data_IF_050339199972
#
_entry.id   IF_050339199972
#
_cell.length_a   1.000
_cell.length_b   1.000
_cell.length_c   1.000
_cell.angle_alpha   90.00
_cell.angle_beta   90.00
_cell.angle_gamma   90.00
#
_symmetry.space_group_name_H-M   'P 1'
#
loop_
_entity.id
_entity.type
_entity.pdbx_description
1 polymer ?
#
# COMPACT_ATOMS: atom_id res chain seq x y z
N UNK A 1 7.89 -16.17 18.39
CA UNK A 1 9.28 -16.16 17.62
C UNK A 1 10.56 -16.92 18.31
N UNK A 2 10.53 -16.26 19.86
CA UNK A 2 11.29 -17.11 20.99
C UNK A 2 11.70 -18.68 20.82
N UNK A 3 10.07 -18.79 21.55
CA UNK A 3 9.48 -20.26 22.09
C UNK A 3 9.18 -21.20 20.73
N UNK A 4 9.29 -20.56 19.42
CA UNK A 4 9.72 -21.22 18.04
C UNK A 4 10.84 -21.54 17.69
N UNK A 5 12.09 -21.04 18.31
CA UNK A 5 13.46 -21.11 17.85
C UNK A 5 13.80 -19.48 16.64
N UNK A 6 12.50 -19.10 16.24
CA UNK A 6 13.18 -18.23 15.16
C UNK A 6 14.42 -16.74 15.33
N UNK A 7 13.92 -16.38 16.86
CA UNK A 7 15.06 -15.06 17.82
C UNK A 7 15.60 -15.90 19.31
N UNK A 8 16.89 -15.69 19.41
CA UNK A 8 16.89 -16.42 20.86
C UNK A 8 16.62 -15.32 21.82
N UNK A 9 16.54 -14.20 21.66
CA UNK A 9 15.67 -13.49 22.21
C UNK A 9 14.46 -12.65 22.05
N UNK A 10 13.69 -12.00 22.55
CA UNK A 10 12.51 -11.13 22.32
C UNK A 10 13.10 -9.50 21.50
N UNK A 11 12.45 -9.65 20.52
CA UNK A 11 12.90 -8.08 19.78
C UNK A 11 12.42 -7.11 21.00
N UNK A 12 13.47 -6.50 20.99
CA UNK A 12 12.98 -4.59 21.40
C UNK A 12 12.62 -4.14 21.08
N UNK A 13 12.19 -3.91 19.55
CA UNK A 13 11.65 -2.95 19.04
C UNK A 13 10.75 -3.45 17.63
N UNK A 14 9.98 -2.54 16.87
CA UNK A 14 9.09 -2.85 16.01
C UNK A 14 9.95 -3.49 14.61
N UNK A 15 11.22 -2.80 14.45
CA UNK A 15 12.11 -2.92 13.26
C UNK A 15 12.61 -4.50 13.39
N UNK A 16 13.22 -4.74 14.61
CA UNK A 16 13.63 -6.12 15.00
C UNK A 16 12.42 -6.94 14.61
N UNK A 17 11.48 -7.10 15.37
CA UNK A 17 10.43 -7.59 14.61
C UNK A 17 10.01 -7.99 13.74
N UNK A 18 9.48 -6.82 13.06
CA UNK A 18 9.21 -7.34 11.33
C UNK A 18 10.02 -7.85 10.35
N UNK A 19 11.26 -7.28 11.10
CA UNK A 19 12.55 -8.09 10.35
C UNK A 19 12.51 -9.89 10.47
N UNK A 20 12.26 -10.31 11.59
CA UNK A 20 11.68 -11.66 11.86
C UNK A 20 10.75 -12.29 11.14
N UNK A 21 9.45 -11.16 10.60
CA UNK A 21 8.45 -12.05 9.95
C UNK A 21 9.03 -12.67 8.55
N UNK A 22 10.26 -12.20 7.99
CA UNK A 22 10.43 -12.17 6.84
C UNK A 22 10.61 -13.85 6.18
N UNK A 23 10.45 -13.82 5.27
CA UNK A 23 10.03 -15.49 4.71
C UNK A 23 11.85 -15.86 4.70
N UNK A 24 11.95 -17.44 5.19
CA UNK A 24 13.36 -17.65 5.43
C UNK A 24 13.33 -19.47 4.87
N UNK A 25 13.63 -19.79 3.27
CA UNK A 25 13.69 -21.02 2.56
C UNK A 25 13.72 -22.00 3.59
N UNK A 26 14.45 -22.47 4.77
CA UNK A 26 15.21 -23.46 5.47
C UNK A 26 14.05 -23.07 6.63
N UNK A 27 13.29 -22.47 6.86
CA UNK A 27 12.42 -22.56 7.82
C UNK A 27 10.85 -23.74 7.39
N UNK A 28 10.81 -25.26 8.78
CA UNK A 28 10.23 -25.51 9.07
C UNK A 28 8.34 -25.01 8.60
N UNK A 29 7.30 -25.60 8.04
CA UNK A 29 6.00 -25.39 8.74
C UNK A 29 5.70 -24.11 9.50
N UNK A 30 5.79 -25.45 10.62
CA UNK A 30 5.43 -23.68 12.01
C UNK A 30 6.35 -22.51 12.20
N UNK A 31 8.02 -22.34 11.82
CA UNK A 31 7.89 -21.45 11.71
C UNK A 31 7.99 -20.37 10.66
N UNK A 32 7.38 -21.25 9.37
CA UNK A 32 6.77 -20.09 8.31
C UNK A 32 5.62 -19.85 8.60
N UNK A 33 4.69 -21.01 9.31
CA UNK A 33 3.38 -20.19 9.63
C UNK A 33 3.03 -18.87 10.87
N UNK A 34 4.38 -19.23 11.67
CA UNK A 34 4.17 -17.87 12.47
C UNK A 34 5.04 -17.01 12.08
N UNK A 35 6.26 -16.91 11.52
CA UNK A 35 5.63 -15.65 10.26
C UNK A 35 5.49 -14.90 9.53
N UNK A 36 4.30 -15.68 8.85
CA UNK A 36 3.08 -15.45 8.32
C UNK A 36 2.15 -14.85 9.63
N UNK A 37 1.94 -14.93 10.35
CA UNK A 37 0.48 -14.64 11.33
C UNK A 37 1.38 -13.49 11.57
N UNK A 38 2.37 -13.36 12.12
CA UNK A 38 3.06 -12.52 12.29
C UNK A 38 3.04 -11.64 11.90
N UNK A 39 3.24 -11.42 10.23
CA UNK A 39 3.63 -10.19 9.17
C UNK A 39 2.16 -9.78 9.23
N UNK A 40 1.22 -11.42 9.11
CA UNK A 40 0.17 -10.75 8.43
C UNK A 40 -0.93 -9.66 10.02
N UNK A 41 -0.50 -10.17 10.93
CA UNK A 41 -1.30 -9.08 12.61
C UNK A 41 -0.74 -8.11 12.56
N UNK A 42 0.34 -7.74 12.18
CA UNK A 42 1.71 -6.48 12.39
C UNK A 42 0.97 -5.38 11.24
N UNK A 43 1.09 -6.11 10.32
CA UNK A 43 0.39 -5.53 8.57
C UNK A 43 -1.04 -4.93 8.89
N UNK A 44 -1.93 -5.81 9.18
CA UNK A 44 -3.23 -5.70 9.99
C UNK A 44 -3.59 -4.46 10.79
N UNK A 45 -2.86 -4.63 11.59
CA UNK A 45 -2.29 -3.11 12.92
C UNK A 45 -1.92 -1.97 12.60
N UNK A 46 -1.31 -1.92 11.22
CA UNK A 46 -0.48 -0.54 11.13
C UNK A 46 -1.32 0.39 10.27
N UNK A 47 -1.00 1.49 10.54
CA UNK A 47 -1.57 2.73 10.11
C UNK A 47 -0.87 3.08 8.86
N UNK A 48 -1.43 3.15 7.37
CA UNK A 48 -0.63 3.88 6.49
C UNK A 48 -1.31 4.86 5.73
N UNK A 49 -0.40 6.04 5.50
CA UNK A 49 -0.23 6.63 4.83
C UNK A 49 -0.54 6.76 3.10
N UNK A 50 -0.83 6.89 2.04
CA UNK A 50 0.19 7.08 0.94
C UNK A 50 -0.70 8.05 0.62
N UNK A 51 0.04 8.93 -0.22
CA UNK A 51 0.35 10.28 -1.28
C UNK A 51 0.50 9.70 -2.73
N UNK A 52 -0.52 9.23 -3.80
CA UNK A 52 0.25 9.25 -5.04
C UNK A 52 -0.26 10.29 -6.35
N UNK A 53 0.62 10.54 -7.27
CA UNK A 53 0.20 11.17 -8.47
C UNK A 53 0.18 10.96 -9.64
N UNK A 54 -1.37 10.62 -9.87
CA UNK A 54 -0.84 9.96 -11.52
C UNK A 54 -1.19 11.07 -12.40
N UNK A 55 -0.70 10.62 -13.05
CA UNK A 55 -0.12 11.62 -14.96
C UNK A 55 -0.79 10.94 -16.38
N UNK A 56 -1.62 11.15 -16.71
CA UNK A 56 -2.64 10.38 -17.95
C UNK A 56 -2.67 11.21 -19.11
N UNK A 57 -2.73 10.31 -20.64
CA UNK A 57 -2.81 11.81 -21.64
C UNK A 57 -3.67 10.56 -22.34
N UNK A 58 -4.80 11.22 -23.34
CA UNK A 58 -5.06 10.19 -24.57
C UNK A 58 -5.23 11.18 -25.64
N UNK A 59 -4.52 10.66 -26.82
CA UNK A 59 -5.01 11.61 -28.32
C UNK A 59 -6.24 11.25 -28.35
N UNK A 60 -6.63 12.66 -29.09
CA UNK A 60 -8.15 12.59 -29.70
C UNK A 60 -7.95 13.96 -30.48
N UNK A 61 -9.84 14.64 -30.70
CA UNK A 61 -9.88 15.79 -31.31
C UNK A 61 -9.62 17.18 -29.92
N UNK A 62 -9.25 18.05 -29.88
CA UNK A 62 -9.20 18.90 -29.17
C UNK A 62 -10.23 19.75 -28.59
N UNK A 63 -10.98 20.51 -27.63
CA UNK A 63 -12.20 20.32 -26.95
C UNK A 63 -13.05 19.17 -26.79
N UNK A 64 -12.68 17.95 -27.26
CA UNK A 64 -13.43 16.98 -27.17
C UNK A 64 -12.56 15.62 -26.74
N UNK A 65 -11.75 15.54 -26.96
CA UNK A 65 -11.11 14.31 -26.84
C UNK A 65 -9.51 13.99 -26.41
N UNK A 66 -8.89 15.15 -26.34
CA UNK A 66 -7.59 14.99 -26.67
C UNK A 66 -6.95 15.43 -24.94
N UNK A 67 -7.53 14.37 -23.98
CA UNK A 67 -7.31 14.43 -22.75
C UNK A 67 -6.19 14.26 -22.09
N UNK A 68 -5.86 15.52 -21.29
CA UNK A 68 -4.42 15.34 -20.52
C UNK A 68 -5.19 15.63 -18.90
N UNK A 69 -4.74 14.27 -18.02
CA UNK A 69 -5.21 14.53 -16.59
C UNK A 69 -4.31 14.43 -15.84
N UNK A 70 -4.17 14.69 -14.79
CA UNK A 70 -3.34 15.26 -13.46
C UNK A 70 -4.67 14.47 -11.80
N UNK A 71 -4.34 13.36 -11.49
CA UNK A 71 -5.23 13.18 -10.23
C UNK A 71 -3.98 12.66 -9.61
N UNK A 72 -4.50 13.42 -8.44
CA UNK A 72 -3.90 13.46 -7.07
C UNK A 72 -4.88 12.66 -6.13
N UNK A 73 -3.65 11.52 -5.30
CA UNK A 73 -4.67 10.64 -4.64
C UNK A 73 -4.24 10.66 -3.10
N UNK A 74 -4.81 10.78 -1.86
CA UNK A 74 -4.56 11.25 -1.08
C UNK A 74 -5.37 9.72 0.14
N UNK A 75 -4.40 8.80 0.30
CA UNK A 75 -5.55 7.45 1.03
C UNK A 75 -4.87 7.35 2.61
N UNK A 76 -5.77 7.00 3.38
CA UNK A 76 -5.25 6.58 5.04
C UNK A 76 -6.07 5.49 5.29
N UNK A 77 -4.95 4.04 5.05
CA UNK A 77 -5.81 2.73 5.98
C UNK A 77 -5.32 2.43 7.13
N UNK A 78 -6.13 1.76 7.80
CA UNK A 78 -6.35 2.15 9.45
C UNK A 78 -6.68 0.78 9.65
N UNK A 79 -6.63 0.09 10.89
CA UNK A 79 -7.24 -1.41 11.62
C UNK A 79 -8.73 -1.45 11.68
N UNK A 80 -9.74 -1.84 11.78
CA UNK A 80 -10.94 -2.17 11.84
C UNK A 80 -11.37 -3.51 12.15
N UNK A 81 -11.75 -3.86 13.05
CA UNK A 81 -12.03 -5.18 13.38
C UNK A 81 -11.43 -5.74 13.25
N UNK A 82 -11.02 -6.99 12.82
CA UNK A 82 -10.46 -8.31 11.78
C UNK A 82 -10.01 -8.24 10.39
N UNK A 83 -9.94 -6.70 10.45
CA UNK A 83 -10.03 -5.90 8.61
C UNK A 83 -9.25 -4.78 8.75
N UNK A 84 -9.33 -3.65 7.62
CA UNK A 84 -8.86 -2.75 7.10
C UNK A 84 -9.98 -2.10 6.51
N UNK A 85 -9.53 -0.43 7.38
CA UNK A 85 -10.66 0.53 6.59
C UNK A 85 -9.89 1.45 6.03
N UNK A 86 -10.11 2.21 5.08
CA UNK A 86 -9.62 3.19 4.58
C UNK A 86 -10.70 4.04 4.32
N UNK A 87 -9.80 5.59 3.90
CA UNK A 87 -10.64 6.71 3.51
C UNK A 87 -9.89 7.14 2.24
N UNK A 88 -10.10 7.85 1.43
CA UNK A 88 -9.63 7.96 0.27
C UNK A 88 -9.98 9.60 -0.48
N UNK A 89 -9.18 10.36 -0.59
CA UNK A 89 -9.48 11.45 -1.33
C UNK A 89 -8.70 11.71 -2.77
N UNK A 90 -9.49 12.07 -3.38
CA UNK A 90 -8.81 12.40 -4.92
C UNK A 90 -8.99 13.62 -5.50
N UNK A 91 -8.09 14.33 -6.32
CA UNK A 91 -8.12 15.75 -6.52
C UNK A 91 -8.08 15.23 -8.30
N UNK A 92 -8.80 15.45 -9.40
CA UNK A 92 -8.92 14.98 -10.22
C UNK A 92 -8.95 16.18 -11.09
N UNK A 93 -8.09 17.13 -12.26
CA UNK A 93 -7.72 17.72 -13.40
C UNK A 93 -7.95 17.73 -14.31
N UNK A 94 -8.78 17.19 -15.37
CA UNK A 94 -9.14 17.19 -16.27
C UNK A 94 -8.99 18.44 -17.81
N UNK A 95 -8.38 18.34 -18.85
CA UNK A 95 -8.04 19.11 -19.74
C UNK A 95 -7.92 18.48 -21.24
N UNK A 96 -8.94 18.96 -21.93
CA UNK A 96 -9.40 18.37 -23.50
C UNK A 96 -8.69 18.93 -24.40
N UNK A 97 -7.67 19.70 -24.20
CA UNK A 97 -7.17 20.69 -25.26
C UNK A 97 -8.48 21.35 -25.58
N UNK A 98 -7.96 22.31 -26.58
CA UNK A 98 -8.92 23.61 -27.05
C UNK A 98 -9.45 23.07 -28.43
N UNK A 99 -10.67 23.65 -28.80
CA UNK A 99 -11.18 23.16 -30.27
C UNK A 99 -10.61 24.17 -31.27
N UNK A 100 -10.19 23.35 -32.51
CA UNK A 100 -9.80 23.93 -33.74
C UNK A 100 -10.54 25.26 -34.24
N UNK A 101 -10.20 26.26 -34.17
CA UNK A 101 -10.98 27.41 -34.83
C UNK A 101 -10.62 27.40 -36.18
N UNK A 102 -11.92 27.39 -36.95
CA UNK A 102 -12.19 27.33 -38.50
C UNK A 102 -11.78 28.12 -38.52
#
# INVERSE_FOLDING_TARGET
MVASGIAPTVPEDNDGYTRLTRNNATDDWLKRGIRSDAADLYRQQDVRVTLDHDYWRSSGTGGISDYQAHDTMLQVDMPLYDGRAFLRTDTVQLNAAQFLDG
#
